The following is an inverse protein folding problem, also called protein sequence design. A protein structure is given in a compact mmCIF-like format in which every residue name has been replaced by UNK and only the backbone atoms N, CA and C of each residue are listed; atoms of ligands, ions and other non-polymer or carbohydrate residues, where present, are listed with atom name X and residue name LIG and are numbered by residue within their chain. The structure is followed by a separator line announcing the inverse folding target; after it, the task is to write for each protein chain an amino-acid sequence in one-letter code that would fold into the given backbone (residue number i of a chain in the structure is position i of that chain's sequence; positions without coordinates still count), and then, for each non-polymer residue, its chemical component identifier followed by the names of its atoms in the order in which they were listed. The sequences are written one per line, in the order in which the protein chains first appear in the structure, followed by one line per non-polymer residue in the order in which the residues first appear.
data_IF_637075334236
#
_entry.id   IF_637075334236
#
_cell.length_a   1.000
_cell.length_b   1.000
_cell.length_c   1.000
_cell.angle_alpha   90.00
_cell.angle_beta   90.00
_cell.angle_gamma   90.00
#
_symmetry.space_group_name_H-M   'P 1'
#
loop_
_entity.id
_entity.type
_entity.pdbx_description
1 polymer ?
#
# COMPACT_ATOMS: atom_id res chain seq x y z
N UNK A 1 15.76 13.51 -9.20
CA UNK A 1 16.23 12.80 -10.10
C UNK A 1 15.64 11.28 -10.55
N UNK A 2 14.88 11.03 -11.70
CA UNK A 2 14.85 9.67 -12.28
C UNK A 2 16.44 8.69 -11.91
N UNK A 3 16.70 7.78 -11.05
CA UNK A 3 17.55 7.00 -11.26
C UNK A 3 17.08 6.12 -12.46
N UNK A 4 17.88 5.69 -13.38
CA UNK A 4 17.32 4.88 -14.97
C UNK A 4 17.66 3.56 -14.19
N UNK A 5 17.01 2.52 -13.49
CA UNK A 5 17.00 1.36 -13.03
C UNK A 5 17.02 0.30 -13.78
N UNK A 6 18.00 -0.43 -14.20
CA UNK A 6 18.24 -1.03 -15.18
C UNK A 6 18.41 -2.55 -14.66
N UNK A 7 17.98 -3.36 -13.42
CA UNK A 7 17.97 -4.72 -13.05
C UNK A 7 17.18 -5.34 -14.15
N UNK A 8 17.57 -6.95 -14.07
CA UNK A 8 16.62 -7.39 -14.65
C UNK A 8 14.97 -7.33 -14.58
N UNK A 9 14.84 -7.33 -13.60
CA UNK A 9 13.73 -7.38 -13.16
C UNK A 9 13.02 -6.05 -14.30
N UNK A 10 13.46 -5.12 -14.10
CA UNK A 10 12.73 -3.79 -14.73
C UNK A 10 12.66 -3.91 -16.56
N UNK A 11 13.38 -4.63 -16.74
CA UNK A 11 13.51 -4.76 -18.25
C UNK A 11 12.63 -6.29 -18.36
N UNK A 12 11.51 -6.67 -18.14
CA UNK A 12 10.90 -7.95 -17.71
C UNK A 12 9.50 -7.52 -17.92
N UNK A 13 9.58 -6.22 -16.85
CA UNK A 13 8.29 -5.85 -16.78
C UNK A 13 8.28 -4.32 -17.06
N UNK A 14 9.12 -4.20 -17.86
CA UNK A 14 9.12 -2.49 -18.86
C UNK A 14 9.02 -1.64 -18.00
N UNK A 15 9.99 -1.33 -16.80
CA UNK A 15 9.83 -0.21 -15.80
C UNK A 15 10.76 0.83 -16.38
N UNK A 16 10.36 2.08 -16.39
CA UNK A 16 11.14 3.06 -16.60
C UNK A 16 11.62 3.68 -15.20
N UNK A 17 11.24 3.31 -13.97
CA UNK A 17 11.88 3.79 -12.98
C UNK A 17 11.78 2.63 -11.85
N UNK A 18 12.73 2.78 -10.97
CA UNK A 18 12.41 1.59 -9.06
C UNK A 18 11.26 2.64 -8.53
N UNK A 19 10.73 1.68 -8.01
CA UNK A 19 9.28 2.13 -7.21
C UNK A 19 8.79 0.59 -6.36
N UNK A 20 9.84 1.06 -5.04
CA UNK A 20 9.11 0.20 -4.07
C UNK A 20 8.04 -0.24 -3.59
N UNK A 21 7.34 0.32 -3.65
CA UNK A 21 5.63 -0.22 -4.14
C UNK A 21 5.16 -0.68 -4.44
N UNK A 22 5.66 -0.78 -6.24
CA UNK A 22 5.43 -1.37 -7.24
C UNK A 22 5.59 -2.99 -6.92
N UNK A 23 7.00 -3.17 -6.25
CA UNK A 23 8.21 -4.20 -5.87
C UNK A 23 7.42 -5.02 -4.53
N UNK A 24 6.68 -3.94 -3.19
CA UNK A 24 5.98 -4.81 -2.35
C UNK A 24 4.26 -5.38 -2.96
N UNK A 25 3.73 -4.60 -4.18
CA UNK A 25 2.85 -4.79 -4.39
C UNK A 25 2.90 -6.49 -5.18
N UNK A 26 3.60 -6.31 -6.48
CA UNK A 26 4.07 -7.76 -7.10
C UNK A 26 4.17 -8.49 -6.50
N UNK A 27 5.27 -8.85 -5.57
CA UNK A 27 5.36 -9.81 -4.54
C UNK A 27 4.33 -10.62 -3.91
N UNK A 28 3.70 -9.43 -3.16
CA UNK A 28 2.40 -10.07 -2.57
C UNK A 28 1.08 -10.68 -3.61
N UNK A 29 1.43 -10.13 -4.84
CA UNK A 29 0.25 -10.26 -6.35
C UNK A 29 0.75 -11.58 -6.20
N UNK A 30 2.26 -12.01 -6.63
CA UNK A 30 2.66 -13.43 -6.73
C UNK A 30 2.14 -14.50 -5.87
N UNK A 31 2.52 -14.46 -4.57
CA UNK A 31 2.08 -15.05 -3.56
C UNK A 31 0.64 -15.39 -3.51
N UNK A 32 -0.07 -13.78 -3.25
CA UNK A 32 -1.57 -14.50 -3.17
C UNK A 32 -2.21 -15.26 -4.46
N UNK A 33 -1.12 -15.59 -5.58
CA UNK A 33 -1.91 -16.45 -6.67
C UNK A 33 -0.90 -17.81 -6.75
N UNK A 34 -0.79 -18.31 -4.95
CA UNK A 34 0.03 -19.43 -5.13
C UNK A 34 1.66 -19.52 -5.26
N UNK A 35 2.27 -18.39 -6.07
CA UNK A 35 3.65 -18.43 -6.29
C UNK A 35 4.16 -18.49 -5.62
N UNK A 36 5.04 -19.85 -5.63
CA UNK A 36 6.09 -19.62 -4.45
C UNK A 36 7.21 -19.19 -4.72
N UNK A 37 7.76 -18.19 -3.69
CA UNK A 37 8.62 -17.26 -3.87
C UNK A 37 9.45 -17.78 -2.07
N UNK A 38 10.90 -17.30 -2.36
CA UNK A 38 11.81 -17.68 -1.84
C UNK A 38 12.55 -16.65 -0.86
N UNK A 39 12.09 -16.31 0.32
CA UNK A 39 12.26 -14.97 1.48
C UNK A 39 10.78 -14.44 1.52
N UNK A 40 11.00 -13.15 2.15
CA UNK A 40 9.99 -12.64 3.19
C UNK A 40 10.15 -11.13 1.82
N UNK A 41 8.82 -10.99 2.09
CA UNK A 41 8.25 -9.50 1.43
C UNK A 41 9.28 -8.37 2.03
N UNK A 42 9.59 -6.97 1.67
CA UNK A 42 10.80 -6.44 1.78
C UNK A 42 11.76 -6.82 2.01
N UNK A 43 12.43 -7.83 1.62
CA UNK A 43 13.63 -8.31 2.31
C UNK A 43 14.90 -8.34 1.41
N UNK A 44 16.18 -8.16 1.11
CA UNK A 44 17.31 -7.75 0.08
C UNK A 44 17.26 -9.28 -0.83
N UNK A 45 17.28 -9.26 -1.95
CA UNK A 45 17.22 -10.32 -3.07
C UNK A 45 15.62 -10.41 -3.57
N UNK A 46 14.45 -9.55 -2.70
CA UNK A 46 13.36 -9.97 -3.37
C UNK A 46 12.96 -9.60 -4.70
N UNK A 47 13.65 -8.64 -5.82
CA UNK A 47 13.70 -8.57 -7.13
C UNK A 47 14.36 -9.46 -7.91
N UNK A 48 14.97 -10.64 -7.05
CA UNK A 48 15.93 -11.25 -7.85
C UNK A 48 15.14 -12.82 -7.58
N UNK A 49 14.44 -12.50 -6.72
CA UNK A 49 13.31 -13.78 -6.86
C UNK A 49 12.00 -13.94 -7.19
N UNK A 50 11.84 -12.74 -7.55
CA UNK A 50 10.95 -11.81 -8.41
C UNK A 50 11.29 -12.75 -10.39
N UNK A 51 12.79 -12.23 -10.16
CA UNK A 51 12.78 -11.96 -11.61
C UNK A 51 13.29 -13.52 -12.33
N UNK A 52 13.62 -14.35 -11.23
CA UNK A 52 13.76 -15.64 -10.97
C UNK A 52 12.11 -16.19 -11.97
N UNK A 53 11.54 -16.37 -11.36
CA UNK A 53 9.99 -16.66 -11.06
C UNK A 53 9.31 -16.44 -12.55
N UNK A 54 9.35 -14.59 -12.10
CA UNK A 54 8.66 -14.44 -14.07
C UNK A 54 9.29 -14.77 -14.97
N UNK A 55 10.55 -14.98 -15.14
CA UNK A 55 11.15 -15.63 -16.27
C UNK A 55 11.45 -17.29 -16.48
N UNK A 56 10.82 -17.67 -15.73
CA UNK A 56 10.75 -18.98 -15.86
C UNK A 56 9.64 -19.82 -16.39
N UNK A 57 8.40 -18.34 -15.83
CA UNK A 57 6.82 -18.69 -16.27
C UNK A 57 6.27 -17.59 -17.33
N UNK A 58 6.00 -18.74 -18.09
CA UNK A 58 5.63 -17.87 -19.52
C UNK A 58 4.14 -17.46 -19.39
N UNK A 59 4.01 -16.31 -19.50
CA UNK A 59 2.83 -15.09 -19.57
C UNK A 59 2.79 -14.58 -18.22
N UNK A 60 3.59 -14.98 -17.44
CA UNK A 60 3.70 -14.25 -16.40
C UNK A 60 3.74 -12.57 -16.09
N UNK A 61 5.03 -12.41 -17.03
CA UNK A 61 5.57 -10.87 -16.78
C UNK A 61 3.81 -10.18 -17.35
N UNK A 62 3.29 -10.61 -18.15
CA UNK A 62 2.16 -9.88 -18.92
C UNK A 62 0.86 -9.94 -17.85
N UNK A 63 0.50 -10.78 -17.20
CA UNK A 63 -0.48 -11.12 -16.45
C UNK A 63 -0.33 -9.82 -14.89
N UNK A 64 0.86 -10.03 -14.87
CA UNK A 64 1.55 -9.16 -13.93
C UNK A 64 1.23 -7.42 -14.15
N UNK A 65 1.72 -7.14 -15.40
CA UNK A 65 1.40 -5.93 -16.04
C UNK A 65 0.01 -5.13 -16.18
N UNK A 66 -0.51 -6.38 -16.44
CA UNK A 66 -2.09 -6.11 -16.86
C UNK A 66 -2.96 -5.59 -15.43
N UNK A 67 -2.86 -6.41 -14.44
CA UNK A 67 -3.06 -6.38 -13.16
C UNK A 67 -2.53 -5.27 -12.66
N UNK A 68 -1.22 -4.89 -12.85
CA UNK A 68 -0.27 -3.42 -12.08
C UNK A 68 -1.53 -2.44 -12.38
N UNK A 69 -1.50 -2.56 -13.58
CA UNK A 69 -2.54 -1.84 -14.34
C UNK A 69 -3.93 -1.37 -14.05
N UNK A 70 -4.75 -2.47 -13.76
CA UNK A 70 -6.38 -2.60 -13.29
C UNK A 70 -6.02 -2.53 -11.78
N UNK A 71 -4.98 -2.53 -11.02
CA UNK A 71 -5.57 -2.27 -9.69
C UNK A 71 -4.62 -1.41 -8.74
N UNK A 72 -3.34 -0.90 -9.36
CA UNK A 72 -2.84 0.36 -8.75
C UNK A 72 -3.17 1.70 -9.00
N UNK A 73 -3.39 2.07 -7.72
CA UNK A 73 -3.87 3.79 -7.81
C UNK A 73 -2.39 4.43 -8.01
N UNK A 74 -2.39 5.59 -9.03
CA UNK A 74 -1.40 6.23 -9.27
C UNK A 74 -0.50 7.13 -7.61
N UNK A 75 0.37 6.93 -7.80
CA UNK A 75 1.06 7.59 -6.27
C UNK A 75 0.45 8.60 -5.64
N UNK A 76 0.00 9.97 -6.43
CA UNK A 76 -0.88 11.22 -6.23
C UNK A 76 -2.28 10.91 -5.06
N UNK A 77 -2.90 9.73 -5.62
CA UNK A 77 -4.04 8.94 -4.71
C UNK A 77 -3.95 8.67 -3.13
N UNK A 78 -2.65 8.26 -2.79
CA UNK A 78 -1.72 8.31 -1.66
C UNK A 78 -1.25 9.21 -0.70
N UNK A 79 -0.59 10.42 -1.47
CA UNK A 79 0.15 11.20 -0.99
C UNK A 79 -0.15 11.84 0.04
N UNK A 80 -1.24 12.57 0.87
CA UNK A 80 -1.74 12.54 1.68
C UNK A 80 -1.83 11.65 2.91
N UNK A 81 -1.58 10.37 2.55
CA UNK A 81 -0.95 9.17 3.97
C UNK A 81 0.01 9.56 4.45
N UNK A 82 0.69 10.95 5.26
CA UNK A 82 2.10 11.15 5.21
C UNK A 82 1.95 11.70 6.67
N UNK A 83 1.16 11.70 7.69
CA UNK A 83 1.03 12.40 8.66
C UNK A 83 0.99 12.02 10.29
N UNK A 84 2.19 10.87 9.73
CA UNK A 84 2.74 9.71 10.87
C UNK A 84 2.19 8.93 11.59
N UNK A 85 2.35 8.41 12.50
CA UNK A 85 1.72 7.06 13.20
C UNK A 85 0.52 7.20 13.22
N UNK A 86 0.05 8.36 13.75
CA UNK A 86 -1.88 8.85 14.66
C UNK A 86 -2.27 8.35 12.59
N UNK A 87 -2.15 9.37 12.03
CA UNK A 87 -3.26 8.56 10.90
C UNK A 87 -2.98 7.21 10.53
N UNK A 88 -1.59 6.82 10.76
CA UNK A 88 -1.76 5.44 9.77
C UNK A 88 -2.80 4.32 10.77
N UNK A 89 -2.42 4.83 12.17
CA UNK A 89 -3.44 4.08 12.90
C UNK A 89 -5.00 4.10 12.52
N UNK A 90 -5.55 5.46 12.38
CA UNK A 90 -7.12 5.44 12.43
C UNK A 90 -7.36 5.70 11.34
N UNK A 91 -6.54 5.56 9.78
CA UNK A 91 -6.53 4.77 8.69
C UNK A 91 -6.87 3.52 8.68
N UNK A 92 -6.13 2.46 9.30
CA UNK A 92 -6.41 0.95 9.76
C UNK A 92 -7.32 0.53 10.50
N UNK A 93 -7.76 1.21 10.89
CA UNK A 93 -9.09 0.93 11.66
C UNK A 93 -10.25 1.28 10.62
N UNK A 94 -10.30 2.21 9.79
CA UNK A 94 -11.24 2.57 8.95
C UNK A 94 -11.20 1.61 7.57
N UNK A 95 -9.91 1.10 7.36
CA UNK A 95 -9.76 0.13 6.67
C UNK A 95 -10.21 -0.94 6.79
N UNK A 96 -10.04 -1.74 8.30
CA UNK A 96 -10.58 -3.35 9.03
C UNK A 96 -12.04 -2.84 8.99
N UNK A 97 -12.85 -2.17 9.06
CA UNK A 97 -13.94 -1.64 9.17
C UNK A 97 -14.93 -2.23 7.51
N UNK A 98 -14.36 -1.80 6.95
CA UNK A 98 -14.94 -1.85 5.20
C UNK A 98 -13.96 -2.84 4.27
N UNK A 99 -12.57 -3.69 4.80
CA UNK A 99 -12.35 -4.60 4.30
C UNK A 99 -12.64 -5.79 5.04
N UNK A 100 -13.42 -7.20 4.68
CA UNK A 100 -13.11 -8.08 5.27
C UNK A 100 -11.78 -8.63 4.67
N UNK A 101 -10.96 -8.62 5.86
CA UNK A 101 -9.13 -8.73 5.45
C UNK A 101 -9.39 -10.00 5.75
N UNK A 102 -9.16 -10.92 4.89
CA UNK A 102 -9.00 -12.40 4.50
C UNK A 102 -7.65 -12.73 5.79
N UNK A 103 -7.67 -13.60 6.93
CA UNK A 103 -6.68 -13.91 7.86
C UNK A 103 -5.49 -14.45 6.82
N UNK A 104 -5.90 -14.82 5.54
CA UNK A 104 -5.11 -15.75 4.22
C UNK A 104 -4.05 -14.12 4.24
N UNK A 105 -4.06 -13.12 3.80
CA UNK A 105 -3.22 -11.63 3.70
C UNK A 105 -2.43 -11.90 4.53
N UNK A 106 -2.60 -11.52 6.02
CA UNK A 106 -1.85 -11.23 7.08
C UNK A 106 -0.31 -11.80 7.26
N UNK A 107 0.08 -13.02 7.03
CA UNK A 107 1.00 -13.91 7.02
C UNK A 107 1.57 -13.37 5.75
N UNK A 108 0.90 -12.78 4.56
CA UNK A 108 2.00 -12.12 3.64
C UNK A 108 2.66 -10.99 3.39
N UNK A 109 2.46 -10.35 4.64
CA UNK A 109 2.46 -8.93 4.94
C UNK A 109 3.39 -8.77 6.43
N UNK A 110 4.12 -9.88 6.43
CA UNK A 110 4.86 -9.62 8.06
C UNK A 110 6.22 -8.79 7.83
N UNK A 111 6.57 -9.06 6.99
CA UNK A 111 7.72 -7.62 6.46
C UNK A 111 7.36 -6.50 6.18
N UNK A 112 6.45 -5.76 6.66
CA UNK A 112 5.78 -4.49 6.47
C UNK A 112 5.10 -4.05 7.80
N UNK A 113 5.47 -2.74 7.78
CA UNK A 113 4.80 -2.01 9.13
C UNK A 113 4.67 -0.65 8.96
N UNK A 114 3.36 -0.08 9.85
CA UNK A 114 2.92 1.37 9.69
C UNK A 114 2.42 1.51 8.61
N UNK A 115 3.47 2.88 7.62
CA UNK A 115 2.59 3.21 6.24
C UNK A 115 2.83 2.28 5.16
N UNK A 116 3.66 1.60 5.17
CA UNK A 116 3.99 0.71 4.06
C UNK A 116 2.80 -0.57 3.94
N UNK A 117 2.56 -1.00 4.94
CA UNK A 117 1.65 -2.20 5.42
C UNK A 117 0.31 -1.86 5.25
N UNK A 118 -0.23 -0.07 5.86
CA UNK A 118 -1.35 0.41 5.24
C UNK A 118 -1.16 0.06 3.88
N UNK A 119 -0.64 0.91 3.06
CA UNK A 119 -0.15 0.93 1.53
C UNK A 119 -0.37 -0.39 0.86
N UNK A 120 0.23 -1.37 1.15
CA UNK A 120 0.52 -2.90 0.98
C UNK A 120 -1.22 -2.75 0.89
N UNK A 121 -1.99 -3.09 2.02
CA UNK A 121 -3.48 -3.41 2.34
C UNK A 121 -4.26 -2.13 0.75
N UNK A 122 -3.75 -0.99 1.21
CA UNK A 122 -5.01 -0.66 0.20
C UNK A 122 -5.05 -1.28 -1.21
N UNK A 123 -3.33 -1.62 -1.67
CA UNK A 123 -2.74 -1.91 -2.83
C UNK A 123 -3.42 -3.20 -3.05
N UNK A 124 -3.23 -4.42 -2.46
CA UNK A 124 -4.22 -5.60 -2.22
C UNK A 124 -5.70 -6.03 -2.17
N UNK A 125 -6.54 -4.84 -1.89
CA UNK A 125 -7.31 -4.78 -2.22
C UNK A 125 -8.12 -4.61 -3.33
N UNK A 126 -8.77 -6.16 -3.78
CA UNK A 126 -9.06 -6.07 -5.09
C UNK A 126 -10.83 -6.07 -5.31
N UNK A 127 -10.75 -4.83 -5.30
CA UNK A 127 -11.94 -3.94 -5.74
C UNK A 127 -11.99 -3.34 -7.24
N UNK A 128 -13.15 -2.86 -8.06
CA UNK A 128 -12.59 -1.72 -9.02
C UNK A 128 -11.89 -0.64 -8.59
N UNK A 129 -10.70 -0.42 -9.19
CA UNK A 129 -9.96 0.54 -9.05
C UNK A 129 -10.43 1.90 -9.04
N UNK A 130 -11.35 2.52 -9.66
CA UNK A 130 -12.67 4.02 -9.31
C UNK A 130 -13.37 3.77 -7.35
N UNK A 131 -13.86 2.44 -7.66
CA UNK A 131 -14.19 2.69 -6.54
C UNK A 131 -13.22 2.73 -5.32
N UNK A 132 -11.93 1.96 -5.46
CA UNK A 132 -10.92 2.10 -4.33
C UNK A 132 -10.70 3.64 -4.15
N UNK A 133 -10.28 3.98 -5.70
CA UNK A 133 -9.91 5.78 -5.78
C UNK A 133 -11.26 6.88 -4.65
N UNK A 134 -12.67 6.58 -5.09
CA UNK A 134 -13.74 7.01 -4.69
C UNK A 134 -13.44 7.29 -3.29
N UNK A 135 -12.97 5.45 -2.70
CA UNK A 135 -13.21 5.46 -1.00
C UNK A 135 -12.10 6.47 -0.50
N UNK A 136 -10.67 6.08 -0.93
CA UNK A 136 -9.63 6.85 -0.40
C UNK A 136 -9.58 8.28 -0.09
N UNK A 137 -10.33 8.99 -1.49
CA UNK A 137 -10.81 10.44 -1.53
C UNK A 137 -12.10 10.74 -0.34
N UNK A 138 -12.59 9.56 -0.37
CA UNK A 138 -13.74 9.52 1.11
C UNK A 138 -12.83 9.58 2.56
N UNK A 139 -11.97 8.70 3.01
CA UNK A 139 -11.33 8.73 4.11
C UNK A 139 -10.23 9.79 3.88
N UNK A 140 -10.01 10.41 3.13
CA UNK A 140 -9.22 11.93 3.03
C UNK A 140 -9.92 12.92 3.77
N UNK A 141 -11.05 13.27 3.29
CA UNK A 141 -12.10 14.43 3.83
C UNK A 141 -12.33 13.82 5.10
N UNK A 142 -12.52 12.86 5.28
CA UNK A 142 -12.86 12.09 6.97
C UNK A 142 -11.27 12.57 7.81
N UNK A 143 -10.70 12.13 7.39
CA UNK A 143 -9.39 12.51 8.12
C UNK A 143 -9.43 14.18 8.89
N UNK A 144 -9.62 14.98 7.63
CA UNK A 144 -9.72 16.20 7.53
C UNK A 144 -10.87 16.71 8.60
N UNK A 145 -11.25 16.09 8.80
CA UNK A 145 -12.32 16.48 9.68
C UNK A 145 -11.95 16.05 11.12
N UNK A 146 -11.87 14.93 11.52
CA UNK A 146 -11.31 14.43 12.30
C UNK A 146 -10.51 14.95 12.99
N UNK A 147 -9.26 15.55 12.13
CA UNK A 147 -8.25 16.25 13.04
C UNK A 147 -8.92 17.94 13.27
N UNK A 148 -10.19 18.23 12.78
CA UNK A 148 -10.30 19.47 13.22
C UNK A 148 -11.21 19.27 14.51
N UNK A 149 -12.17 18.26 14.55
CA UNK A 149 -12.72 18.24 15.98
C UNK A 149 -11.58 17.80 17.22
N UNK A 150 -10.70 17.00 16.61
CA UNK A 150 -9.08 16.80 17.91
C UNK A 150 -8.71 17.82 18.48
N UNK A 151 -8.23 19.12 17.07
CA UNK A 151 -7.60 20.30 17.26
C UNK A 151 -8.60 21.10 18.29
N UNK A 152 -9.95 21.15 18.06
CA UNK A 152 -11.26 22.16 18.44
C UNK A 152 -11.30 21.73 19.86
N UNK A 153 -11.65 20.01 20.37
CA UNK A 153 -11.43 19.72 21.70
C UNK A 153 -9.86 19.70 22.69
N UNK A 154 -8.98 20.39 21.92
CA UNK A 154 -7.61 20.00 22.37
C UNK A 154 -7.53 21.93 22.76
N UNK A 155 -8.41 22.62 22.61
CA UNK A 155 -8.27 24.39 22.87
C UNK A 155 -10.02 24.31 24.01
N UNK A 156 -10.56 23.51 23.75
CA UNK A 156 -11.33 23.41 25.04
C UNK A 156 -11.24 23.50 26.36
N UNK A 157 -10.21 22.55 26.21
CA UNK A 157 -9.55 22.04 27.69
C UNK A 157 -8.71 23.11 28.47
N UNK A 158 -8.31 24.00 27.72
CA UNK A 158 -7.59 25.15 28.14
C UNK A 158 -8.65 26.58 28.92
N UNK A 159 -9.63 26.34 28.41
CA UNK A 159 -10.44 27.42 29.24
C UNK A 159 -11.07 27.46 30.89
N UNK A 160 -11.10 26.20 31.15
CA UNK A 160 -12.02 25.86 32.52
C UNK A 160 -10.96 25.37 34.05
N UNK A 161 -9.70 26.16 34.07
CA UNK A 161 -9.12 25.90 35.35
C UNK A 161 -8.50 27.18 35.89
N UNK A 162 -9.44 28.56 35.32
CA UNK A 162 -9.10 29.81 36.18
C UNK A 162 -10.29 30.11 36.54
N UNK A 163 -11.14 29.69 37.53
CA UNK A 163 -12.10 30.15 38.25
C UNK A 163 -11.97 29.89 39.94
N UNK A 164 -11.07 30.36 40.62
CA UNK A 164 -11.34 30.09 41.64
C UNK A 164 -10.94 31.82 42.47
#
# INVERSE_FOLDING_TARGET
MAIHFNDRLARILDDTSHNRRHDIWRWLQLTTNNVQLSGDVNQPGMRSTMTHVISSTPGLSEIIKNKETEQLLPEKCLEWINEGKRQVEWLSSKLRERMTFSDSIAPLTSGLTGKDLLIASIDLWTINIKQKGSFLNELENSWNEHKKETNSLSGSKMTSKNAY
#
